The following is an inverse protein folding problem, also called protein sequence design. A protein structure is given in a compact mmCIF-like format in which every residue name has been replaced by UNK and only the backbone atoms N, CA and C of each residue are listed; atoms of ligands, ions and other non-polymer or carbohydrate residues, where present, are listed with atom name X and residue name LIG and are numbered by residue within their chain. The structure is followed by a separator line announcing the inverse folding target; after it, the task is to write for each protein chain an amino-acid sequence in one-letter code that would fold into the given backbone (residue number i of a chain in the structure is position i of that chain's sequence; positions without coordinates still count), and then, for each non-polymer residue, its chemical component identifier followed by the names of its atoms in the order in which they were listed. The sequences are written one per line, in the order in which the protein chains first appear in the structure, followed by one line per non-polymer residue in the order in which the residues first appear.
data_IF_148759146612
#
_entry.id   IF_148759146612
#
_cell.length_a   1.000
_cell.length_b   1.000
_cell.length_c   1.000
_cell.angle_alpha   90.00
_cell.angle_beta   90.00
_cell.angle_gamma   90.00
#
_symmetry.space_group_name_H-M   'P 1'
#
loop_
_entity.id
_entity.type
_entity.pdbx_description
1 polymer ?
#
# COMPACT_ATOMS: atom_id res chain seq x y z
N UNK A 1 -29.99 -10.34 -7.26
CA UNK A 1 -29.08 -10.06 -8.69
C UNK A 1 -27.49 -9.56 -7.86
N UNK A 2 -26.77 -10.07 -7.99
CA UNK A 2 -25.08 -10.01 -7.55
C UNK A 2 -24.67 -8.51 -8.22
N UNK A 3 -24.77 -7.17 -8.07
CA UNK A 3 -24.09 -6.23 -7.97
C UNK A 3 -23.16 -6.66 -7.96
N UNK A 4 -22.14 -6.57 -9.23
CA UNK A 4 -20.33 -7.00 -8.92
C UNK A 4 -20.18 -5.60 -8.83
N UNK A 5 -20.05 -4.91 -7.73
CA UNK A 5 -19.52 -3.16 -7.68
C UNK A 5 -17.79 -3.64 -7.31
N UNK A 6 -16.89 -2.55 -7.85
CA UNK A 6 -15.82 -2.73 -7.60
C UNK A 6 -15.84 -1.06 -6.71
N UNK A 7 -15.03 -1.26 -6.13
CA UNK A 7 -14.96 -0.57 -5.03
C UNK A 7 -12.86 0.24 -5.35
N UNK A 8 -13.93 1.52 -5.70
CA UNK A 8 -11.59 2.11 -5.45
C UNK A 8 -11.14 2.45 -3.86
N UNK A 9 -10.04 1.95 -3.81
CA UNK A 9 -9.26 2.44 -2.48
C UNK A 9 -8.55 2.83 -3.13
N UNK A 10 -8.14 3.97 -2.36
CA UNK A 10 -7.13 5.29 -2.77
C UNK A 10 -5.89 4.91 -1.53
N UNK A 11 -4.83 4.33 -1.93
CA UNK A 11 -3.88 4.16 -0.69
C UNK A 11 -2.99 5.16 -0.39
N UNK A 12 -2.69 5.09 1.04
CA UNK A 12 -1.61 5.88 1.26
C UNK A 12 -0.26 5.18 1.74
N UNK A 13 1.00 5.75 1.78
CA UNK A 13 2.32 5.36 1.96
C UNK A 13 2.52 4.02 3.13
N UNK A 14 1.78 4.40 4.47
CA UNK A 14 1.63 3.89 5.27
C UNK A 14 0.85 2.41 4.78
N UNK A 15 -0.35 2.47 4.75
CA UNK A 15 -1.36 1.30 3.83
C UNK A 15 -0.33 0.46 3.00
N UNK A 16 0.55 0.69 2.57
CA UNK A 16 1.33 0.15 1.37
C UNK A 16 2.21 -0.12 2.12
N UNK A 17 3.54 0.36 2.87
CA UNK A 17 4.30 -0.64 3.30
C UNK A 17 3.84 -1.49 4.31
N UNK A 18 2.47 -1.37 4.82
CA UNK A 18 1.79 -2.53 6.07
C UNK A 18 1.83 -3.65 5.32
N UNK A 19 0.96 -3.37 4.18
CA UNK A 19 0.50 -4.30 3.08
C UNK A 19 1.67 -5.04 2.71
N UNK A 20 2.81 -4.74 2.16
CA UNK A 20 3.86 -5.23 1.95
C UNK A 20 4.73 -6.07 2.89
N UNK A 21 4.62 -5.45 4.13
CA UNK A 21 5.32 -6.37 5.29
C UNK A 21 4.49 -7.65 6.02
N UNK A 22 3.03 -7.03 6.10
CA UNK A 22 2.59 -7.89 6.89
C UNK A 22 0.99 -8.90 5.88
N UNK A 23 1.04 -9.97 6.05
CA UNK A 23 -0.07 -10.77 5.46
C UNK A 23 -1.64 -10.00 6.30
N UNK A 24 -2.43 -9.25 5.57
CA UNK A 24 -4.02 -9.15 5.82
C UNK A 24 -4.91 -10.33 5.35
N UNK A 25 -5.52 -10.89 6.68
CA UNK A 25 -6.21 -12.09 6.41
C UNK A 25 -7.78 -11.80 5.96
N UNK A 26 -8.42 -10.58 6.12
CA UNK A 26 -9.08 -10.14 6.40
C UNK A 26 -9.90 -9.63 4.99
N UNK A 27 -9.34 -9.39 3.52
CA UNK A 27 -9.49 -8.75 2.73
C UNK A 27 -10.83 -9.75 1.81
N UNK A 28 -10.31 -11.27 1.86
CA UNK A 28 -12.01 -11.75 1.07
C UNK A 28 -13.30 -11.11 2.14
N UNK A 29 -13.04 -11.18 3.22
CA UNK A 29 -14.48 -10.68 3.66
C UNK A 29 -15.00 -9.52 3.87
N UNK A 30 -13.90 -8.91 3.10
CA UNK A 30 -14.29 -7.16 2.92
C UNK A 30 -15.13 -6.94 1.54
N UNK A 31 -14.27 -7.94 0.51
CA UNK A 31 -14.49 -8.44 -0.73
C UNK A 31 -16.04 -8.42 -0.71
N UNK A 32 -16.03 -9.25 0.37
CA UNK A 32 -17.81 -10.09 -0.01
C UNK A 32 -18.85 -9.21 0.83
N UNK A 33 -18.11 -8.19 1.31
CA UNK A 33 -19.33 -7.34 1.64
C UNK A 33 -19.60 -6.07 1.14
N UNK A 34 -18.38 -5.78 0.66
CA UNK A 34 -18.62 -4.06 -0.31
C UNK A 34 -18.41 -4.36 -1.53
N UNK A 35 -17.88 -5.56 -2.33
CA UNK A 35 -17.53 -5.59 -3.30
C UNK A 35 -15.82 -5.83 -3.82
N UNK A 36 -15.52 -5.91 -5.12
CA UNK A 36 -14.00 -6.27 -5.17
C UNK A 36 -13.32 -5.20 -5.08
N UNK A 37 -11.94 -4.82 -4.29
CA UNK A 37 -11.37 -4.02 -4.31
C UNK A 37 -10.81 -3.67 -5.57
N UNK A 38 -10.36 -2.44 -5.99
CA UNK A 38 -8.81 -2.04 -7.04
C UNK A 38 -8.69 -0.56 -6.28
N UNK A 39 -6.97 -1.36 -5.78
CA UNK A 39 -6.24 -0.23 -5.54
C UNK A 39 -6.05 0.52 -6.35
N UNK A 40 -6.02 2.02 -5.83
CA UNK A 40 -5.57 3.15 -6.67
C UNK A 40 -4.60 3.86 -5.75
N UNK A 41 -3.12 4.01 -6.44
CA UNK A 41 -1.80 4.52 -5.71
C UNK A 41 -1.63 6.10 -6.15
N UNK A 42 -2.00 6.91 -5.80
CA UNK A 42 -1.61 8.55 -5.98
C UNK A 42 0.21 8.61 -6.31
N UNK A 43 0.29 8.98 -7.59
CA UNK A 43 1.60 9.42 -8.09
C UNK A 43 2.14 10.05 -6.44
N UNK A 44 2.16 10.88 -5.86
CA UNK A 44 2.51 11.95 -4.76
C UNK A 44 2.74 10.54 -3.63
N UNK A 45 1.99 9.42 -3.26
CA UNK A 45 2.32 8.16 -2.69
C UNK A 45 3.92 7.30 -3.38
N UNK A 46 3.67 7.35 -4.70
CA UNK A 46 5.09 6.56 -5.13
C UNK A 46 6.08 7.46 -5.30
N UNK A 47 6.40 9.05 -4.81
CA UNK A 47 7.33 10.16 -4.44
C UNK A 47 7.44 9.84 -3.21
N UNK A 48 6.36 9.28 -2.38
CA UNK A 48 6.97 9.54 -0.72
C UNK A 48 7.60 8.02 -0.71
N UNK A 49 7.14 6.94 -1.02
CA UNK A 49 7.73 5.89 -1.27
C UNK A 49 9.17 5.73 -1.28
N UNK A 50 9.23 6.37 -2.45
CA UNK A 50 10.81 6.63 -3.27
C UNK A 50 11.94 7.26 -2.33
N UNK A 51 11.17 7.93 -1.77
CA UNK A 51 12.10 9.10 -0.74
C UNK A 51 12.31 7.81 0.44
N UNK A 52 11.26 7.75 0.57
CA UNK A 52 11.38 6.77 2.26
C UNK A 52 12.42 5.25 1.61
N UNK A 53 12.75 4.93 0.45
CA UNK A 53 13.33 3.81 0.14
C UNK A 53 15.15 4.09 -0.06
N UNK A 54 14.80 5.31 -0.30
CA UNK A 54 16.41 6.20 -0.92
C UNK A 54 16.82 6.72 1.00
N UNK A 55 16.32 7.54 2.17
CA UNK A 55 16.37 7.42 3.02
C UNK A 55 16.75 6.10 3.66
N UNK A 56 16.47 5.25 3.58
CA UNK A 56 16.79 4.04 4.60
C UNK A 56 18.34 3.58 3.78
N UNK A 57 18.12 3.80 2.32
CA UNK A 57 19.50 2.79 1.65
C UNK A 57 21.15 4.31 2.55
N UNK A 58 20.45 5.47 2.78
CA UNK A 58 21.75 6.03 3.29
C UNK A 58 22.07 5.76 4.54
N UNK A 59 21.30 5.46 5.76
CA UNK A 59 20.90 5.14 7.16
C UNK A 59 21.79 3.67 7.19
N UNK A 60 21.60 2.65 6.28
CA UNK A 60 22.70 1.90 5.94
C UNK A 60 23.81 1.83 5.25
N UNK A 61 24.45 2.95 4.80
CA UNK A 61 26.14 3.38 4.70
C UNK A 61 26.98 3.29 5.93
N UNK A 62 27.81 2.47 6.23
CA UNK A 62 28.39 3.12 7.25
C UNK A 62 29.74 3.98 6.86
N UNK A 63 29.38 5.38 7.89
CA UNK A 63 30.02 6.52 7.33
C UNK A 63 31.44 6.05 7.86
N UNK A 64 32.44 6.43 6.23
CA UNK A 64 33.51 6.06 6.30
C UNK A 64 34.17 7.55 7.27
N UNK A 65 34.42 6.95 8.43
CA UNK A 65 35.28 7.50 9.10
C UNK A 65 36.79 7.08 9.34
#
# INVERSE_FOLDING_TARGET
MLVYQVVKVICDSSFLVLVASTRIKNIPNVETEIGTLEYVVPNMVVRELEKLALDDKKKARPKMR
#
